data_IF_909048272387
#
_entry.id   IF_909048272387
#
_cell.length_a   1.000
_cell.length_b   1.000
_cell.length_c   1.000
_cell.angle_alpha   90.00
_cell.angle_beta   90.00
_cell.angle_gamma   90.00
#
_symmetry.space_group_name_H-M   'P 1'
#
loop_
_entity.id
_entity.type
_entity.pdbx_description
1 polymer ?
#
# COMPACT_ATOMS: atom_id res chain seq x y z
N UNK A 1 61.27 19.00 -46.09
CA UNK A 1 59.74 18.64 -46.88
C UNK A 1 58.81 19.01 -45.86
N UNK A 2 58.96 20.39 -46.06
CA UNK A 2 57.71 20.98 -45.91
C UNK A 2 56.28 20.61 -45.93
N UNK A 3 55.35 21.84 -45.29
CA UNK A 3 54.87 23.01 -45.25
C UNK A 3 53.81 23.43 -44.33
N UNK A 4 53.93 23.90 -42.76
CA UNK A 4 53.25 25.17 -42.71
C UNK A 4 51.98 25.84 -43.40
N UNK A 5 51.55 26.93 -41.94
CA UNK A 5 50.24 27.19 -42.18
C UNK A 5 49.13 27.20 -41.44
N UNK A 6 48.63 27.99 -39.97
CA UNK A 6 48.00 28.98 -39.96
C UNK A 6 47.49 30.08 -40.53
N UNK A 7 46.66 30.66 -39.88
CA UNK A 7 45.43 32.14 -39.70
C UNK A 7 44.91 31.56 -40.74
N UNK A 8 43.48 32.45 -40.35
CA UNK A 8 42.88 33.89 -40.39
C UNK A 8 41.57 34.17 -40.78
N UNK A 9 40.45 33.99 -39.97
CA UNK A 9 39.39 35.13 -40.47
C UNK A 9 39.90 36.38 -40.76
N UNK A 10 38.65 37.29 -41.91
CA UNK A 10 38.05 37.95 -41.27
C UNK A 10 36.81 38.90 -41.84
N UNK A 11 36.22 39.23 -40.96
CA UNK A 11 35.22 40.59 -41.66
C UNK A 11 34.20 40.36 -42.86
N UNK A 12 33.22 41.06 -42.48
CA UNK A 12 31.49 40.93 -42.84
C UNK A 12 31.76 42.71 -43.56
N UNK A 13 30.81 42.56 -44.53
CA UNK A 13 30.36 44.04 -44.39
C UNK A 13 28.67 44.27 -44.51
N UNK A 14 28.39 45.46 -43.46
CA UNK A 14 26.74 45.60 -43.42
C UNK A 14 26.79 46.38 -44.10
N UNK A 15 25.67 47.20 -44.08
CA UNK A 15 25.15 48.60 -44.25
C UNK A 15 23.60 48.47 -44.70
N UNK A 16 22.73 49.13 -43.57
CA UNK A 16 22.25 50.21 -42.83
C UNK A 16 20.89 50.83 -43.57
N UNK A 17 20.25 51.46 -42.64
CA UNK A 17 18.92 52.53 -43.40
C UNK A 17 17.53 51.97 -42.91
N UNK A 18 16.84 52.51 -41.74
CA UNK A 18 16.98 53.73 -41.02
C UNK A 18 15.47 54.51 -41.82
N UNK A 19 14.67 54.93 -40.44
CA UNK A 19 13.83 56.35 -40.24
C UNK A 19 12.67 55.50 -39.69
N UNK A 20 12.56 55.98 -38.54
CA UNK A 20 12.44 57.24 -37.56
C UNK A 20 11.39 58.14 -37.35
N UNK A 21 10.79 58.81 -36.02
CA UNK A 21 10.02 59.54 -35.97
C UNK A 21 8.55 59.11 -35.65
N UNK A 22 8.21 59.22 -34.80
CA UNK A 22 7.99 60.50 -33.68
C UNK A 22 6.68 59.83 -32.75
N UNK A 23 6.73 60.34 -31.31
CA UNK A 23 6.30 61.32 -30.42
C UNK A 23 5.17 61.02 -30.19
N UNK A 24 4.88 60.85 -28.50
CA UNK A 24 4.35 62.22 -27.63
C UNK A 24 2.95 62.24 -27.47
N UNK A 25 2.21 61.52 -26.28
CA UNK A 25 1.91 62.86 -25.02
C UNK A 25 0.89 61.75 -23.78
N UNK A 26 1.91 62.09 -22.72
CA UNK A 26 1.36 62.55 -21.34
C UNK A 26 0.01 62.55 -21.15
N UNK A 27 -0.27 62.15 -19.37
CA UNK A 27 -1.17 62.56 -18.59
C UNK A 27 -1.54 61.43 -17.96
N UNK A 28 -1.06 62.04 -16.65
CA UNK A 28 -1.52 61.77 -14.88
C UNK A 28 -2.78 62.20 -14.65
N UNK A 29 -3.67 61.40 -13.97
CA UNK A 29 -4.29 62.25 -12.92
C UNK A 29 -5.16 61.50 -12.24
N UNK A 30 -5.42 61.09 -11.19
CA UNK A 30 -6.37 60.85 -10.09
C UNK A 30 -8.18 60.44 -10.47
N UNK A 31 -8.70 59.98 -9.77
CA UNK A 31 -9.89 60.33 -8.62
C UNK A 31 -10.44 59.19 -8.17
N UNK A 32 -10.63 59.18 -7.31
CA UNK A 32 -11.75 58.55 -6.28
C UNK A 32 -13.53 58.36 -6.40
N UNK A 33 -13.47 57.44 -6.27
CA UNK A 33 -15.37 57.62 -5.75
C UNK A 33 -16.01 57.15 -4.87
N UNK A 34 -16.36 57.46 -4.10
CA UNK A 34 -16.76 57.04 -2.40
C UNK A 34 -18.24 57.25 -2.46
N UNK A 35 -18.91 56.02 -2.28
CA UNK A 35 -20.73 56.10 -1.52
C UNK A 35 -21.70 57.29 -1.82
N UNK A 36 -22.54 55.84 -1.90
CA UNK A 36 -23.82 55.57 -1.03
C UNK A 36 -24.78 55.07 -1.98
N UNK A 37 -25.71 54.18 -0.97
CA UNK A 37 -27.12 54.32 -0.22
C UNK A 37 -27.11 53.11 0.49
N UNK A 38 -28.37 53.64 2.06
CA UNK A 38 -28.00 53.13 2.94
C UNK A 38 -28.95 52.43 3.39
N UNK A 39 -29.40 51.51 4.31
CA UNK A 39 -29.59 50.95 5.32
C UNK A 39 -31.36 49.66 5.11
N UNK A 40 -31.02 48.91 5.82
CA UNK A 40 -32.05 48.72 6.85
C UNK A 40 -31.45 47.71 7.82
N UNK A 41 -32.14 47.96 9.18
CA UNK A 41 -31.58 47.17 10.71
C UNK A 41 -32.32 46.04 10.91
N UNK A 42 -31.07 45.08 11.71
CA UNK A 42 -31.97 44.25 12.49
C UNK A 42 -32.97 44.15 13.60
N UNK A 43 -33.09 42.75 14.16
CA UNK A 43 -32.70 42.39 15.23
C UNK A 43 -32.65 41.04 15.70
N UNK A 44 -31.71 40.18 16.40
CA UNK A 44 -32.37 39.60 17.71
C UNK A 44 -31.96 37.72 17.78
N UNK A 45 -30.64 37.49 18.17
CA UNK A 45 -30.59 36.56 19.02
C UNK A 45 -31.02 34.97 19.38
N UNK A 46 -30.38 34.06 19.28
CA UNK A 46 -30.70 32.97 20.06
C UNK A 46 -29.42 32.36 20.73
N UNK A 47 -29.12 32.45 21.63
CA UNK A 47 -27.87 31.42 22.81
C UNK A 47 -28.50 30.38 23.68
N UNK A 48 -28.43 29.32 23.46
CA UNK A 48 -28.43 28.10 24.68
C UNK A 48 -27.36 27.16 24.70
N UNK A 49 -26.29 27.99 25.76
CA UNK A 49 -26.21 27.90 27.02
C UNK A 49 -26.16 26.18 27.98
N UNK A 50 -24.75 25.94 27.97
CA UNK A 50 -24.41 25.05 29.19
C UNK A 50 -25.48 24.84 30.05
N UNK A 51 -26.12 23.83 30.60
CA UNK A 51 -26.45 23.10 32.28
C UNK A 51 -25.11 22.45 32.59
N UNK A 52 -24.51 22.83 33.67
CA UNK A 52 -23.82 22.16 34.77
C UNK A 52 -24.72 21.18 35.79
N UNK A 53 -24.12 20.43 36.34
CA UNK A 53 -24.61 19.34 36.94
C UNK A 53 -24.21 19.46 38.16
N UNK A 54 -23.48 19.81 39.62
CA UNK A 54 -22.45 19.23 40.39
C UNK A 54 -23.58 18.52 41.30
N UNK A 55 -23.19 17.19 41.79
CA UNK A 55 -21.83 17.13 42.55
C UNK A 55 -22.62 15.59 43.45
N UNK A 56 -21.80 14.63 43.54
CA UNK A 56 -21.85 13.56 44.51
C UNK A 56 -20.65 12.70 45.13
N UNK A 57 -20.18 13.10 46.22
CA UNK A 57 -18.88 12.17 46.58
C UNK A 57 -19.48 10.54 47.21
N UNK A 58 -18.48 9.93 46.63
CA UNK A 58 -17.82 8.49 46.96
C UNK A 58 -16.64 8.24 47.15
N UNK A 59 -15.80 8.56 48.42
CA UNK A 59 -14.38 8.04 48.51
C UNK A 59 -14.55 6.65 48.38
N UNK A 60 -13.78 5.65 47.59
CA UNK A 60 -13.00 5.07 47.70
C UNK A 60 -11.87 4.75 47.64
N UNK A 61 -11.15 3.85 48.81
CA UNK A 61 -10.09 3.43 49.00
C UNK A 61 -8.53 3.01 48.25
N UNK A 62 -7.69 3.80 48.35
CA UNK A 62 -6.49 3.29 47.77
C UNK A 62 -6.03 2.13 48.47
N UNK A 63 -5.67 0.95 48.13
CA UNK A 63 -4.88 -0.16 48.74
C UNK A 63 -3.86 -0.48 47.33
N UNK A 64 -3.03 -0.23 47.68
CA UNK A 64 -1.17 -0.43 47.19
C UNK A 64 -1.05 -1.71 46.90
N UNK A 65 -0.54 -2.09 45.95
CA UNK A 65 0.92 -3.10 45.52
C UNK A 65 0.02 -4.41 44.20
N UNK A 66 0.97 -4.19 43.15
CA UNK A 66 1.19 -5.52 42.56
C UNK A 66 1.53 -5.60 41.01
N UNK A 67 2.09 -4.74 40.24
CA UNK A 67 3.02 -4.79 39.55
C UNK A 67 2.56 -5.66 38.57
N UNK A 68 2.04 -4.95 37.49
CA UNK A 68 1.37 -4.75 35.69
C UNK A 68 2.83 -4.42 35.25
N UNK A 69 3.31 -5.81 34.61
CA UNK A 69 4.86 -4.87 33.85
C UNK A 69 4.61 -4.46 32.40
N UNK A 70 4.91 -3.02 32.45
CA UNK A 70 4.61 -1.82 31.54
C UNK A 70 5.38 -2.49 29.66
N UNK A 71 3.73 -2.82 29.50
CA UNK A 71 4.18 -2.99 27.80
C UNK A 71 2.74 -2.34 27.27
N UNK A 72 2.89 -0.91 27.73
CA UNK A 72 1.82 -0.34 26.74
C UNK A 72 2.86 0.18 25.79
N UNK A 73 3.37 -1.01 24.30
CA UNK A 73 4.08 -0.45 23.49
C UNK A 73 2.50 -0.15 22.27
N UNK A 74 2.03 1.21 22.72
CA UNK A 74 1.99 2.07 21.45
C UNK A 74 3.39 2.15 20.97
N UNK A 75 3.56 1.45 19.70
CA UNK A 75 4.34 1.69 18.73
C UNK A 75 4.14 3.45 18.30
N UNK A 76 4.04 4.18 19.21
CA UNK A 76 4.38 5.78 18.83
C UNK A 76 5.75 6.22 18.79
N UNK A 77 5.67 5.93 16.89
CA UNK A 77 7.02 7.19 16.28
C UNK A 77 6.60 8.80 17.44
N UNK A 78 7.36 8.91 18.04
CA UNK A 78 7.16 10.27 18.73
C UNK A 78 6.71 11.59 17.90
N UNK A 79 5.85 11.87 18.48
CA UNK A 79 5.25 13.02 17.42
C UNK A 79 6.13 14.29 16.49
N UNK A 80 6.96 14.06 16.85
CA UNK A 80 7.80 15.09 16.45
C UNK A 80 8.99 14.01 15.36
N UNK A 81 8.83 13.17 15.69
CA UNK A 81 9.41 11.98 13.97
C UNK A 81 7.97 11.41 12.94
N UNK A 82 6.94 11.72 13.76
CA UNK A 82 5.61 11.79 12.90
C UNK A 82 5.65 12.62 12.11
N UNK A 83 5.75 14.11 12.23
CA UNK A 83 6.10 15.40 12.22
C UNK A 83 6.92 15.47 11.22
N UNK A 84 8.22 14.93 11.27
CA UNK A 84 9.44 15.07 10.17
C UNK A 84 8.96 13.99 8.79
N UNK A 85 7.89 12.96 9.10
CA UNK A 85 7.30 12.73 7.85
C UNK A 85 6.43 13.52 7.20
N UNK A 86 5.83 14.27 7.89
CA UNK A 86 4.46 14.99 7.86
C UNK A 86 4.23 16.50 7.26
N UNK A 87 5.65 17.03 7.18
CA UNK A 87 5.54 18.68 6.56
C UNK A 87 6.28 18.91 5.60
N UNK A 88 5.51 18.58 4.62
CA UNK A 88 5.52 19.17 3.27
C UNK A 88 5.97 20.51 3.09
N UNK A 89 7.09 20.70 2.96
CA UNK A 89 7.94 21.86 2.22
C UNK A 89 7.79 21.50 0.71
N UNK A 90 6.17 22.47 0.11
CA UNK A 90 6.24 22.47 -1.33
C UNK A 90 4.66 22.00 -1.53
N UNK A 91 3.85 22.85 -2.70
CA UNK A 91 3.17 22.56 -3.34
C UNK A 91 2.42 21.38 -2.86
N UNK A 92 0.88 21.83 -2.30
CA UNK A 92 -0.08 20.87 -2.05
C UNK A 92 -0.71 20.11 -3.53
N UNK A 93 -1.22 19.06 -3.25
CA UNK A 93 -1.45 18.14 -4.62
C UNK A 93 -1.86 18.93 -5.81
N UNK A 94 -0.61 19.23 -6.50
CA UNK A 94 -0.39 19.15 -8.62
C UNK A 94 -1.07 18.32 -8.65
N UNK A 95 -2.35 19.15 -9.36
CA UNK A 95 -2.96 18.16 -10.67
C UNK A 95 -1.72 18.47 -12.01
N UNK A 96 -0.98 17.76 -12.11
CA UNK A 96 -0.67 17.27 -13.02
C UNK A 96 -0.64 17.08 -14.37
N UNK A 97 0.21 17.64 -15.18
CA UNK A 97 -0.52 17.35 -16.56
C UNK A 97 -0.01 15.55 -17.08
N UNK A 98 -1.23 15.39 -17.92
CA UNK A 98 -1.76 14.12 -17.81
C UNK A 98 -0.68 13.53 -18.66
N UNK A 99 0.39 13.27 -18.47
CA UNK A 99 1.27 12.15 -18.65
C UNK A 99 1.25 10.75 -17.46
N UNK A 100 0.91 9.99 -18.05
CA UNK A 100 1.03 8.67 -17.80
C UNK A 100 2.20 8.49 -16.99
N UNK A 101 2.18 8.06 -15.47
CA UNK A 101 3.54 8.10 -14.91
C UNK A 101 3.21 6.62 -14.11
N UNK A 102 4.28 5.49 -14.62
CA UNK A 102 4.24 4.71 -14.30
C UNK A 102 4.88 4.23 -12.73
N UNK A 103 4.55 3.57 -11.83
CA UNK A 103 5.33 2.95 -11.32
C UNK A 103 6.61 2.15 -11.41
N UNK A 104 7.50 2.83 -10.41
CA UNK A 104 9.09 1.76 -11.29
C UNK A 104 8.47 -0.26 -10.42
N UNK A 105 7.85 0.44 -9.34
CA UNK A 105 7.86 -1.28 -8.38
C UNK A 105 6.11 -0.74 -7.60
N UNK A 106 5.25 -1.83 -7.33
CA UNK A 106 4.50 -2.27 -6.36
C UNK A 106 4.86 -3.50 -5.34
N UNK A 107 5.33 -2.72 -4.75
CA UNK A 107 5.19 -3.75 -3.44
C UNK A 107 4.60 -4.41 -1.88
N UNK A 108 4.15 -5.44 -2.04
CA UNK A 108 2.89 -5.90 -1.34
C UNK A 108 3.92 -6.49 -0.08
N UNK A 109 3.76 -6.04 1.30
CA UNK A 109 4.06 -6.73 2.40
C UNK A 109 3.05 -7.02 2.98
N UNK A 110 2.72 -8.28 3.47
CA UNK A 110 2.03 -9.24 4.70
C UNK A 110 2.47 -8.28 5.92
N UNK A 111 1.77 -8.04 6.75
CA UNK A 111 2.34 -7.13 8.03
C UNK A 111 3.46 -8.49 9.02
N UNK A 112 3.68 -8.04 9.42
CA UNK A 112 4.97 -8.76 10.74
C UNK A 112 4.49 -9.36 11.31
N UNK A 113 4.66 -11.06 12.11
CA UNK A 113 4.05 -11.30 13.02
C UNK A 113 3.50 -10.59 14.31
N UNK A 114 2.15 -10.74 14.65
CA UNK A 114 1.13 -10.42 15.69
C UNK A 114 0.77 -10.79 16.62
N UNK A 115 0.03 -10.91 17.80
CA UNK A 115 -0.17 -11.25 19.44
C UNK A 115 -1.34 -12.37 18.62
N UNK A 116 -1.93 -12.37 17.90
CA UNK A 116 -3.06 -13.22 17.35
C UNK A 116 -2.14 -13.93 16.70
N UNK A 117 -0.64 -13.96 15.68
CA UNK A 117 -0.25 -15.30 14.89
C UNK A 117 0.08 -16.12 16.03
N UNK A 118 0.63 -15.82 17.06
CA UNK A 118 1.11 -16.57 18.65
C UNK A 118 0.15 -17.39 19.07
N UNK A 119 -1.02 -16.44 19.31
CA UNK A 119 -2.13 -17.14 20.27
C UNK A 119 -3.42 -16.42 19.32
N UNK A 120 -4.40 -17.62 19.24
CA UNK A 120 -5.18 -17.56 18.21
C UNK A 120 -6.51 -16.93 18.82
N UNK A 121 -6.38 -17.24 20.54
CA UNK A 121 -7.16 -16.43 21.63
C UNK A 121 -7.71 -14.83 21.74
N UNK A 122 -6.20 -14.36 21.10
CA UNK A 122 -6.56 -12.89 21.01
C UNK A 122 -7.62 -12.65 20.19
N UNK A 123 -8.12 -13.09 19.36
CA UNK A 123 -9.24 -12.80 18.55
C UNK A 123 -10.52 -13.01 19.03
N UNK A 124 -10.64 -13.59 20.05
CA UNK A 124 -11.89 -13.75 21.11
C UNK A 124 -11.97 -12.56 22.17
N UNK A 125 -11.00 -11.09 22.02
CA UNK A 125 -11.35 -10.90 23.47
C UNK A 125 -10.25 -9.26 22.69
N UNK A 126 -10.09 -8.96 21.75
CA UNK A 126 -9.61 -7.97 21.05
C UNK A 126 -9.55 -7.90 19.62
N UNK A 127 -11.18 -6.54 19.17
CA UNK A 127 -10.48 -6.63 17.68
C UNK A 127 -9.71 -7.24 16.81
N UNK A 128 -10.29 -7.62 15.71
CA UNK A 128 -9.21 -8.15 14.77
C UNK A 128 -8.51 -6.94 14.30
N UNK A 129 -9.18 -5.58 13.53
CA UNK A 129 -8.30 -4.61 13.54
C UNK A 129 -7.43 -3.93 14.73
N UNK A 130 -7.29 -4.58 16.18
CA UNK A 130 -7.00 -3.88 17.06
C UNK A 130 -5.34 -4.85 17.33
N UNK A 131 -5.22 -5.75 16.67
CA UNK A 131 -4.35 -6.86 17.29
C UNK A 131 -3.05 -6.02 16.77
N UNK A 132 -1.53 -5.92 18.11
CA UNK A 132 -0.50 -5.43 17.66
C UNK A 132 0.07 -6.66 17.00
N UNK A 133 1.04 -6.31 16.38
CA UNK A 133 2.81 -6.81 16.12
C UNK A 133 3.11 -7.18 17.50
N UNK A 134 3.48 -8.49 17.23
CA UNK A 134 4.95 -8.60 18.37
C UNK A 134 6.30 -8.10 18.49
N UNK A 135 7.05 -8.33 19.47
CA UNK A 135 8.17 -7.73 19.22
C UNK A 135 9.06 -8.54 17.82
N UNK A 136 9.01 -9.34 17.63
CA UNK A 136 9.71 -10.25 16.71
C UNK A 136 8.71 -9.37 15.51
N UNK A 137 7.47 -9.09 15.48
CA UNK A 137 6.56 -8.79 14.46
C UNK A 137 7.34 -7.71 14.04
N UNK A 138 8.03 -6.50 14.66
CA UNK A 138 8.68 -5.18 14.63
C UNK A 138 10.14 -5.05 14.01
N UNK A 139 10.53 -5.91 14.91
CA UNK A 139 12.39 -6.65 13.80
C UNK A 139 11.88 -7.06 12.29
N UNK A 140 10.71 -7.74 12.52
CA UNK A 140 10.41 -8.43 10.57
C UNK A 140 10.30 -6.89 10.20
N UNK A 141 9.81 -6.02 9.98
CA UNK A 141 9.22 -5.00 9.17
C UNK A 141 10.20 -3.90 9.48
N UNK A 142 11.35 -3.96 10.21
CA UNK A 142 12.61 -2.78 10.37
C UNK A 142 13.41 -3.46 9.03
N UNK A 143 13.70 -5.10 8.99
CA UNK A 143 14.67 -5.70 8.14
C UNK A 143 14.10 -5.26 6.79
N UNK A 144 12.73 -5.90 6.28
CA UNK A 144 12.17 -5.53 5.16
C UNK A 144 12.28 -3.96 4.77
N UNK A 145 12.39 -3.35 5.80
CA UNK A 145 12.64 -2.14 5.48
C UNK A 145 14.01 -1.88 4.90
N UNK A 146 15.17 -2.10 5.54
CA UNK A 146 16.24 -2.05 5.03
C UNK A 146 16.20 -2.58 4.10
N UNK A 147 15.94 -3.95 4.04
CA UNK A 147 16.11 -4.96 2.76
C UNK A 147 15.32 -4.04 1.54
N UNK A 148 14.28 -3.68 1.58
CA UNK A 148 13.92 -2.36 0.13
C UNK A 148 15.27 -1.13 -0.12
N UNK A 149 15.32 -0.33 1.05
CA UNK A 149 16.59 0.75 1.32
C UNK A 149 17.72 0.44 0.26
N UNK A 150 18.19 -0.78 0.87
CA UNK A 150 19.54 -1.55 -0.44
C UNK A 150 19.29 -2.14 -1.87
N UNK A 151 18.02 -2.34 -2.25
CA UNK A 151 17.54 -2.62 -3.22
C UNK A 151 16.93 -1.12 -3.85
N UNK A 152 16.34 -0.72 -3.30
CA UNK A 152 16.13 0.93 -4.18
C UNK A 152 17.54 1.57 -4.41
N UNK A 153 18.69 2.15 -3.45
CA UNK A 153 19.71 2.74 -3.10
C UNK A 153 20.59 1.94 -4.23
N UNK A 154 20.19 0.95 -4.80
CA UNK A 154 21.38 -0.21 -5.55
C UNK A 154 20.56 -0.41 -7.14
N UNK A 155 19.11 0.01 -7.56
CA UNK A 155 18.70 0.34 -9.08
C UNK A 155 17.93 1.54 -9.16
N UNK A 156 18.14 1.99 -8.71
CA UNK A 156 16.95 3.45 -8.78
C UNK A 156 17.50 4.77 -8.95
N UNK A 157 17.61 5.87 -9.34
CA UNK A 157 17.81 6.93 -9.47
C UNK A 157 17.99 7.57 -7.81
N UNK A 158 19.25 8.59 -7.43
CA UNK A 158 19.15 8.70 -5.89
C UNK A 158 18.04 9.45 -5.25
N UNK A 159 17.22 9.99 -5.96
CA UNK A 159 16.03 10.36 -5.94
C UNK A 159 14.62 10.07 -5.76
N UNK A 160 14.64 9.00 -5.89
CA UNK A 160 13.76 8.15 -6.06
C UNK A 160 12.51 8.03 -4.76
N UNK A 161 11.05 7.89 -5.05
CA UNK A 161 10.34 8.45 -4.14
C UNK A 161 9.68 6.88 -3.51
N UNK A 162 8.64 6.88 -2.76
CA UNK A 162 8.09 5.76 -1.86
C UNK A 162 5.99 6.33 -2.14
N UNK A 163 5.59 5.86 -1.94
CA UNK A 163 4.57 6.27 -1.65
C UNK A 163 3.69 4.82 -1.09
N UNK A 164 2.94 5.12 0.29
CA UNK A 164 2.46 4.16 0.85
C UNK A 164 1.27 4.17 0.82
N UNK A 165 0.35 2.66 0.86
CA UNK A 165 -0.73 2.46 0.98
C UNK A 165 -0.77 1.32 2.15
N UNK A 166 -1.26 1.85 2.99
CA UNK A 166 -1.84 0.89 4.34
C UNK A 166 -3.28 0.81 4.69
N UNK A 167 -3.31 -0.81 4.86
CA UNK A 167 -4.19 -1.08 5.95
C UNK A 167 -4.94 -0.35 6.92
N UNK A 168 -6.11 -0.38 7.57
CA UNK A 168 -6.48 0.43 8.59
C UNK A 168 -5.90 -0.50 10.43
N UNK A 169 -5.55 -1.61 9.96
CA UNK A 169 -5.91 -2.74 10.85
C UNK A 169 -3.83 -2.35 12.10
N UNK A 170 -3.95 -2.38 12.77
CA UNK A 170 -2.92 -1.81 13.86
C UNK A 170 -1.70 -2.43 13.61
N UNK A 171 -1.84 -3.83 13.51
CA UNK A 171 -0.28 -4.63 12.76
C UNK A 171 -0.02 -4.34 11.16
N UNK A 172 -1.12 -3.77 10.35
CA UNK A 172 -0.31 -3.09 9.61
C UNK A 172 0.13 -1.89 9.35
N UNK A 173 -0.01 -0.76 10.19
CA UNK A 173 -0.04 0.58 10.56
C UNK A 173 1.76 0.07 10.95
N UNK A 174 1.88 -0.79 11.99
CA UNK A 174 3.31 -0.77 13.12
C UNK A 174 4.04 -1.49 11.87
N UNK A 175 4.01 -2.26 11.15
CA UNK A 175 4.88 -2.81 9.97
C UNK A 175 5.29 -2.16 9.08
N UNK A 176 4.08 -0.78 8.54
CA UNK A 176 3.98 0.26 7.78
C UNK A 176 5.62 1.05 8.24
N UNK A 177 5.02 1.48 9.59
CA UNK A 177 6.09 2.35 10.45
C UNK A 177 7.42 2.00 10.36
N UNK A 178 7.72 0.54 10.51
CA UNK A 178 8.84 0.09 10.90
C UNK A 178 9.58 -0.02 9.20
N UNK A 179 9.06 -0.58 8.46
CA UNK A 179 9.45 0.31 7.00
C UNK A 179 9.85 1.47 6.49
N UNK A 180 8.77 1.86 7.12
CA UNK A 180 9.07 3.28 6.58
C UNK A 180 10.57 3.84 7.51
N UNK A 181 10.82 3.61 8.58
CA UNK A 181 11.90 3.92 8.94
C UNK A 181 13.14 4.16 8.58
N UNK A 182 13.32 2.77 7.80
CA UNK A 182 14.67 2.79 6.71
C UNK A 182 14.63 3.94 5.49
N UNK A 183 13.98 4.76 5.08
CA UNK A 183 13.85 5.66 4.09
C UNK A 183 14.00 6.93 4.77
N UNK A 184 14.63 8.13 4.39
CA UNK A 184 15.18 9.65 4.30
C UNK A 184 13.78 10.04 4.27
N UNK A 185 13.31 11.38 4.89
CA UNK A 185 11.72 11.94 4.59
C UNK A 185 11.59 12.76 2.83
N UNK A 186 12.88 13.06 2.65
CA UNK A 186 12.33 13.24 1.21
C UNK A 186 12.25 12.19 0.23
N UNK A 187 12.47 10.76 0.26
CA UNK A 187 12.16 9.87 -0.43
C UNK A 187 10.90 9.35 -0.29
N UNK A 188 10.39 9.69 0.93
CA UNK A 188 8.64 9.23 1.15
C UNK A 188 7.69 10.80 0.56
N UNK A 189 6.88 10.14 -0.91
CA UNK A 189 6.23 11.16 -1.36
C UNK A 189 4.95 11.20 -0.51
N UNK A 190 4.51 10.47 0.20
CA UNK A 190 3.16 10.42 0.79
C UNK A 190 2.39 8.78 1.24
N UNK A 191 1.68 9.07 1.87
CA UNK A 191 0.91 7.75 2.82
C UNK A 191 -0.43 7.95 2.53
N UNK A 192 -1.33 6.62 2.51
CA UNK A 192 -2.53 6.54 2.19
C UNK A 192 -3.07 5.70 3.16
N UNK A 193 -4.16 5.87 3.90
CA UNK A 193 -4.90 4.56 4.69
C UNK A 193 -5.63 4.33 3.70
N UNK A 194 -6.08 2.94 3.61
CA UNK A 194 -6.87 2.22 2.23
C UNK A 194 -7.79 1.21 3.25
N UNK A 195 -8.67 1.24 3.21
CA UNK A 195 -9.82 0.69 4.27
C UNK A 195 -9.61 -1.06 3.23
N UNK A 196 -9.70 -0.61 1.97
CA UNK A 196 -10.06 -1.94 1.37
C UNK A 196 -8.43 -2.76 1.08
N UNK A 197 -7.34 -2.52 1.91
CA UNK A 197 -6.50 -3.61 2.09
C UNK A 197 -6.51 -4.39 3.23
N UNK A 198 -8.02 -4.17 4.10
CA UNK A 198 -7.74 -5.04 5.37
C UNK A 198 -7.98 -6.25 5.05
N UNK A 199 -8.07 -7.11 6.30
CA UNK A 199 -7.74 -8.80 6.26
C UNK A 199 -9.34 -9.38 6.06
N UNK A 200 -8.98 -10.38 5.81
CA UNK A 200 -10.90 -10.88 5.15
C UNK A 200 -11.78 -11.12 6.61
N UNK A 201 -12.94 -10.10 6.55
CA UNK A 201 -13.59 -10.37 8.07
C UNK A 201 -13.82 -11.74 8.19
N UNK A 202 -13.63 -12.63 9.44
CA UNK A 202 -14.03 -13.50 9.80
C UNK A 202 -15.13 -13.14 10.87
N UNK A 203 -15.71 -12.60 10.83
CA UNK A 203 -17.23 -12.40 11.38
C UNK A 203 -16.62 -11.51 13.05
N UNK A 204 -17.35 -10.97 13.88
CA UNK A 204 -17.26 -10.67 14.84
C UNK A 204 -15.73 -11.29 16.14
N UNK A 205 -17.01 -10.76 17.60
CA UNK A 205 -15.53 -11.50 18.25
C UNK A 205 -16.02 -13.17 18.09
N UNK A 206 -14.21 -13.55 18.25
CA UNK A 206 -14.45 -15.47 17.84
C UNK A 206 -14.43 -16.26 19.28
N UNK A 207 -15.74 -16.99 18.70
CA UNK A 207 -15.36 -18.40 20.00
C UNK A 207 -14.59 -19.26 19.15
N UNK A 208 -13.34 -19.71 19.60
CA UNK A 208 -12.22 -20.44 19.31
C UNK A 208 -12.19 -22.06 18.95
N UNK A 209 -13.67 -22.78 19.42
CA UNK A 209 -14.27 -23.43 19.70
C UNK A 209 -14.95 -23.97 17.83
N UNK A 210 -15.81 -22.62 17.64
CA UNK A 210 -16.34 -22.72 16.85
C UNK A 210 -15.30 -22.16 15.79
N UNK A 211 -14.75 -21.32 15.70
CA UNK A 211 -13.45 -20.99 14.08
C UNK A 211 -12.44 -21.98 14.33
N UNK A 212 -12.50 -23.06 15.19
CA UNK A 212 -11.67 -24.20 14.78
C UNK A 212 -12.19 -25.08 13.74
N UNK A 213 -13.69 -25.37 13.97
CA UNK A 213 -14.30 -26.05 13.30
C UNK A 213 -15.04 -25.41 11.63
N UNK A 214 -14.94 -23.95 11.60
CA UNK A 214 -15.24 -23.54 10.49
C UNK A 214 -13.93 -23.08 9.90
N UNK A 215 -12.97 -23.35 10.04
CA UNK A 215 -11.44 -23.30 9.46
C UNK A 215 -11.47 -25.00 8.67
N UNK A 216 -11.82 -25.61 9.62
CA UNK A 216 -11.54 -26.85 9.26
C UNK A 216 -12.52 -27.34 7.93
N UNK A 217 -13.64 -26.81 7.52
CA UNK A 217 -14.82 -26.88 6.62
C UNK A 217 -14.28 -25.75 5.80
N UNK A 218 -13.60 -24.58 6.01
CA UNK A 218 -13.25 -23.91 4.80
C UNK A 218 -11.96 -24.73 4.01
N UNK A 219 -11.05 -25.65 5.06
CA UNK A 219 -10.24 -26.48 4.42
C UNK A 219 -10.67 -27.59 3.37
N UNK A 220 -12.17 -28.23 3.58
CA UNK A 220 -12.82 -29.09 2.65
C UNK A 220 -13.62 -28.27 1.67
N UNK A 221 -13.99 -26.89 1.76
CA UNK A 221 -14.56 -26.12 0.70
C UNK A 221 -14.05 -25.65 -0.32
N UNK A 222 -12.42 -24.87 -0.07
CA UNK A 222 -11.69 -24.06 -1.01
C UNK A 222 -11.64 -22.59 -0.14
N UNK A 223 -10.84 -22.21 -0.10
CA UNK A 223 -10.29 -20.56 0.71
C UNK A 223 -11.37 -19.61 -0.29
N UNK A 224 -11.35 -19.48 -1.32
CA UNK A 224 -11.95 -18.25 -2.16
C UNK A 224 -13.69 -18.44 -2.05
N UNK A 225 -14.04 -19.52 -2.54
CA UNK A 225 -15.67 -19.44 -1.81
C UNK A 225 -16.09 -19.26 -0.44
N UNK A 226 -15.32 -20.26 0.27
CA UNK A 226 -16.18 -20.40 1.67
C UNK A 226 -16.28 -18.76 2.49
N UNK A 227 -17.42 -18.88 3.33
CA UNK A 227 -17.63 -17.67 3.68
C UNK A 227 -17.89 -17.51 5.38
N UNK A 228 -17.43 -16.99 5.43
CA UNK A 228 -17.20 -17.06 7.17
C UNK A 228 -18.85 -16.08 7.60
N UNK A 229 -19.62 -16.99 8.57
CA UNK A 229 -20.81 -16.79 9.38
C UNK A 229 -20.44 -15.17 9.99
N UNK A 230 -21.35 -14.74 9.36
CA UNK A 230 -21.34 -12.80 9.63
C UNK A 230 -19.68 -12.33 9.38
N UNK A 231 -19.00 -12.78 8.41
CA UNK A 231 -17.97 -12.90 7.67
C UNK A 231 -17.78 -12.62 6.10
N UNK A 232 -16.29 -12.41 5.59
CA UNK A 232 -16.39 -12.52 3.90
C UNK A 232 -16.31 -14.05 3.44
N UNK A 233 -15.98 -14.09 2.21
CA UNK A 233 -15.34 -15.06 1.60
C UNK A 233 -14.39 -14.51 0.72
N UNK A 234 -13.73 -15.72 0.29
CA UNK A 234 -12.37 -14.85 -0.02
C UNK A 234 -12.97 -13.75 -1.76
N UNK A 235 -14.28 -14.34 -2.46
CA UNK A 235 -14.81 -13.61 -3.36
C UNK A 235 -15.10 -12.05 -2.83
N UNK A 236 -15.75 -12.01 -2.08
CA UNK A 236 -15.76 -10.58 -1.22
C UNK A 236 -14.94 -9.48 -1.04
N UNK A 237 -14.08 -10.34 -0.75
CA UNK A 237 -12.31 -9.80 -0.37
C UNK A 237 -12.20 -9.10 -2.02
N UNK A 238 -12.41 -10.38 -3.22
CA UNK A 238 -11.86 -10.20 -4.29
C UNK A 238 -12.31 -9.19 -5.18
N UNK A 239 -13.66 -8.77 -4.93
CA UNK A 239 -14.63 -7.33 -5.32
C UNK A 239 -13.90 -6.21 -4.54
N UNK A 240 -14.11 -6.13 -2.99
CA UNK A 240 -13.83 -4.96 -2.86
C UNK A 240 -11.74 -4.68 -3.30
N UNK A 241 -10.77 -5.45 -3.81
CA UNK A 241 -9.49 -4.97 -4.02
C UNK A 241 -9.76 -4.59 -6.02
N UNK A 242 -10.79 -5.29 -6.20
CA UNK A 242 -10.90 -4.77 -7.48
C UNK A 242 -10.87 -3.25 -7.74
N UNK A 243 -11.63 -2.78 -6.77
CA UNK A 243 -12.09 -1.63 -6.71
C UNK A 243 -10.89 -0.66 -6.28
N UNK A 244 -10.27 -1.03 -5.26
CA UNK A 244 -8.90 -0.28 -5.28
C UNK A 244 -7.90 -0.65 -6.22
N UNK A 245 -7.56 -1.24 -6.92
CA UNK A 245 -6.59 -1.49 -7.77
C UNK A 245 -7.15 -0.77 -9.07
N UNK A 246 -8.79 -0.84 -9.40
CA UNK A 246 -8.59 0.28 -10.25
C UNK A 246 -8.86 1.81 -9.74
N UNK A 247 -8.61 2.15 -8.31
CA UNK A 247 -8.28 3.50 -8.12
C UNK A 247 -7.25 3.83 -8.50
N UNK A 248 -6.37 2.64 -7.88
CA UNK A 248 -4.98 3.07 -8.11
C UNK A 248 -4.40 3.19 -9.38
N UNK A 249 -4.93 2.55 -10.30
CA UNK A 249 -4.63 2.47 -11.94
C UNK A 249 -5.20 3.68 -12.40
N UNK A 250 -6.20 4.21 -11.72
CA UNK A 250 -6.87 5.72 -12.34
C UNK A 250 -5.64 6.53 -11.81
N UNK A 251 -5.48 6.64 -10.62
CA UNK A 251 -4.47 7.66 -9.72
C UNK A 251 -2.91 7.43 -10.47
N UNK A 252 -2.74 6.07 -11.01
CA UNK A 252 -1.39 6.07 -11.77
C UNK A 252 -1.48 6.76 -13.10
N UNK A 253 -2.42 6.43 -14.01
CA UNK A 253 -2.79 7.15 -15.12
C UNK A 253 -3.20 8.16 -15.13
N UNK A 254 -3.55 9.31 -14.11
CA UNK A 254 -3.56 10.82 -13.65
C UNK A 254 -2.61 11.32 -13.61
N UNK A 255 -1.31 10.51 -13.97
CA UNK A 255 -0.15 10.73 -12.77
C UNK A 255 0.11 11.89 -11.55
N UNK A 256 -0.63 11.10 -10.57
CA UNK A 256 -0.18 11.44 -9.42
C UNK A 256 0.49 11.06 -8.70
N UNK A 257 1.34 10.58 -9.24
CA UNK A 257 2.92 9.69 -8.77
C UNK A 257 3.59 10.43 -9.00
N UNK A 258 5.03 10.16 -8.29
CA UNK A 258 6.21 11.37 -8.67
C UNK A 258 6.64 9.58 -9.93
N UNK A 259 7.73 10.28 -10.81
CA UNK A 259 8.44 9.53 -11.87
C UNK A 259 8.82 8.40 -11.36
N UNK A 260 8.66 7.36 -11.60
CA UNK A 260 9.40 5.87 -11.46
C UNK A 260 9.36 5.82 -9.34
N UNK A 261 7.78 6.29 -8.62
CA UNK A 261 7.70 5.60 -7.47
C UNK A 261 7.65 3.98 -7.03
N UNK A 262 8.21 3.87 -5.81
CA UNK A 262 7.92 2.32 -5.69
C UNK A 262 6.98 3.01 -4.64
N UNK A 263 5.66 2.18 -4.72
CA UNK A 263 4.67 1.91 -4.40
C UNK A 263 4.47 0.86 -3.21
N UNK A 264 4.35 1.12 -1.96
CA UNK A 264 4.67 0.16 -0.39
C UNK A 264 3.25 -0.02 0.17
N UNK A 265 2.36 -1.48 -0.55
CA UNK A 265 1.40 -1.99 0.44
C UNK A 265 1.59 -2.73 1.27
N UNK A 266 1.21 -2.21 2.36
CA UNK A 266 1.48 -2.99 3.96
C UNK A 266 -0.32 -3.70 3.92
N UNK A 267 -0.01 -5.54 4.03
CA UNK A 267 -1.55 -5.72 4.02
C UNK A 267 -1.27 -7.05 4.47
N UNK A 268 -2.42 -7.93 4.14
CA UNK A 268 -2.50 -9.12 4.99
C UNK A 268 -2.39 -10.07 3.79
N UNK A 269 -2.18 -11.74 4.27
CA UNK A 269 -1.71 -12.65 3.83
C UNK A 269 -3.18 -13.10 2.11
N UNK A 270 -3.92 -12.97 2.60
CA UNK A 270 -5.13 -13.19 2.32
C UNK A 270 -5.33 -11.62 0.87
N UNK A 271 -5.39 -10.92 1.37
CA UNK A 271 -5.91 -9.58 0.73
C UNK A 271 -4.78 -9.62 -0.30
N UNK A 272 -2.91 -9.67 -0.09
CA UNK A 272 -1.98 -9.92 -0.83
C UNK A 272 -2.34 -10.77 -1.98
N UNK A 273 -2.54 -11.76 -1.71
CA UNK A 273 -2.85 -13.17 -2.97
C UNK A 273 -4.08 -12.64 -3.85
N UNK A 274 -5.12 -12.00 -3.55
CA UNK A 274 -6.31 -11.32 -4.12
C UNK A 274 -5.98 -10.33 -5.14
N UNK A 275 -5.16 -9.71 -4.61
CA UNK A 275 -4.59 -8.56 -5.35
C UNK A 275 -3.65 -9.28 -6.34
N UNK A 276 -3.13 -10.24 -6.06
CA UNK A 276 -2.14 -10.67 -6.97
C UNK A 276 -3.05 -11.89 -8.29
N UNK A 277 -4.14 -12.23 -7.49
CA UNK A 277 -5.37 -13.23 -8.37
C UNK A 277 -5.96 -12.04 -9.62
N UNK A 278 -6.32 -10.46 -8.82
CA UNK A 278 -6.32 -9.63 -9.74
C UNK A 278 -5.99 -8.76 -10.68
N UNK A 279 -4.56 -8.96 -10.21
CA UNK A 279 -3.71 -8.41 -11.01
C UNK A 279 -3.30 -8.74 -12.36
N UNK A 280 -2.78 -10.26 -12.34
CA UNK A 280 -2.57 -10.83 -13.01
C UNK A 280 -3.59 -11.67 -14.40
N UNK A 281 -4.83 -11.68 -13.29
CA UNK A 281 -5.84 -12.53 -14.07
C UNK A 281 -5.91 -14.05 -13.25
N UNK A 282 -5.52 -14.49 -12.48
CA UNK A 282 -5.42 -16.09 -11.84
C UNK A 282 -6.55 -16.16 -11.98
N UNK A 283 -6.90 -17.68 -12.25
CA UNK A 283 -7.90 -18.85 -12.29
C UNK A 283 -8.41 -19.20 -10.84
N UNK A 284 -9.59 -19.44 -10.25
CA UNK A 284 -9.77 -19.74 -8.91
C UNK A 284 -8.73 -21.02 -8.38
N UNK A 285 -8.73 -21.80 -9.23
CA UNK A 285 -7.54 -22.74 -8.77
C UNK A 285 -6.29 -22.63 -8.79
N UNK A 286 -5.45 -21.96 -9.56
CA UNK A 286 -4.41 -20.79 -9.66
C UNK A 286 -4.40 -20.51 -8.13
N UNK A 287 -5.39 -19.65 -7.53
CA UNK A 287 -5.38 -18.96 -6.24
C UNK A 287 -5.22 -19.88 -5.11
N UNK A 288 -6.02 -21.00 -5.29
CA UNK A 288 -6.63 -22.10 -3.91
C UNK A 288 -5.01 -22.68 -4.13
N UNK A 289 -4.04 -22.58 -4.79
CA UNK A 289 -2.44 -23.00 -4.97
C UNK A 289 -1.34 -22.74 -3.88
N UNK A 290 -1.82 -20.98 -4.51
CA UNK A 290 -0.69 -20.44 -3.39
C UNK A 290 -0.90 -20.16 -1.87
N UNK A 291 0.10 -20.54 -1.21
CA UNK A 291 0.09 -20.35 -0.31
C UNK A 291 0.54 -19.03 0.33
N UNK A 292 0.02 -18.33 1.63
CA UNK A 292 0.68 -16.72 2.37
C UNK A 292 1.85 -16.73 1.71
N UNK A 293 2.45 -15.51 1.52
CA UNK A 293 3.77 -15.39 1.84
C UNK A 293 4.20 -15.04 3.26
N UNK A 294 5.70 -15.58 3.80
CA UNK A 294 6.19 -15.48 4.93
C UNK A 294 5.85 -13.80 5.84
N UNK A 295 5.69 -14.28 6.84
CA UNK A 295 5.06 -12.26 7.49
C UNK A 295 6.57 -11.59 7.31
N UNK A 296 6.18 -9.88 7.03
CA UNK A 296 6.91 -8.96 6.37
C UNK A 296 7.89 -9.26 4.90
N UNK A 297 7.95 -10.22 4.49
CA UNK A 297 8.39 -11.30 3.14
C UNK A 297 8.07 -9.88 2.10
N UNK A 298 8.73 -8.53 1.57
CA UNK A 298 7.71 -8.41 0.48
C UNK A 298 7.56 -9.21 -0.79
N UNK A 299 6.67 -9.03 -1.34
CA UNK A 299 6.30 -9.32 -2.90
C UNK A 299 6.37 -7.97 -4.08
N UNK A 300 7.05 -8.09 -4.59
CA UNK A 300 7.85 -7.09 -5.73
C UNK A 300 7.12 -7.29 -6.90
N UNK A 301 6.44 -6.56 -7.37
CA UNK A 301 6.04 -6.42 -9.36
C UNK A 301 6.87 -5.69 -9.67
N UNK A 302 8.07 -5.69 -10.57
CA UNK A 302 8.17 -5.00 -11.43
C UNK A 302 8.16 -4.51 -12.50
N UNK A 303 8.21 -2.95 -13.07
CA UNK A 303 7.69 -2.62 -14.65
C UNK A 303 8.87 -3.12 -15.61
N UNK A 304 7.75 -3.66 -16.44
CA UNK A 304 8.66 -4.13 -17.85
C UNK A 304 9.35 -2.62 -18.71
N UNK A 305 10.33 -2.41 -18.35
CA UNK A 305 11.16 -1.30 -19.06
C UNK A 305 10.93 -2.20 -20.45
N UNK A 306 10.27 -2.35 -21.29
CA UNK A 306 10.34 -2.42 -22.84
C UNK A 306 10.03 -0.95 -23.77
N UNK A 307 10.79 -0.54 -24.77
CA UNK A 307 10.66 0.25 -26.00
C UNK A 307 9.52 0.30 -26.31
N UNK A 308 8.98 -0.74 -26.41
CA UNK A 308 7.89 -1.10 -27.16
C UNK A 308 6.21 -0.74 -26.33
N UNK A 309 6.80 0.05 -25.05
CA UNK A 309 5.27 0.27 -24.54
C UNK A 309 4.76 1.42 -25.19
N UNK A 310 4.27 1.81 -26.22
CA UNK A 310 3.45 2.94 -26.60
C UNK A 310 2.23 3.23 -25.85
N UNK A 311 2.24 4.52 -25.48
CA UNK A 311 1.49 5.10 -24.71
C UNK A 311 -0.03 4.75 -24.93
N UNK A 312 -0.30 3.88 -24.42
CA UNK A 312 -2.19 3.89 -24.79
C UNK A 312 -2.50 2.30 -25.63
N UNK A 313 -1.34 1.60 -25.84
CA UNK A 313 -1.65 0.33 -26.50
C UNK A 313 -2.28 -0.48 -25.23
N UNK A 314 -1.30 -0.43 -23.89
CA UNK A 314 -1.32 -1.24 -23.45
C UNK A 314 -1.88 -1.48 -21.78
N UNK A 315 -2.89 -1.96 -21.47
CA UNK A 315 -3.62 -1.90 -19.65
C UNK A 315 -2.44 -1.81 -18.59
N UNK A 316 -2.16 -1.11 -17.76
CA UNK A 316 -1.32 -0.82 -16.88
C UNK A 316 -0.84 -2.29 -16.30
N UNK A 317 -1.60 -2.97 -15.41
CA UNK A 317 -1.64 -4.25 -15.32
C UNK A 317 -0.09 -5.15 -16.67
N UNK A 318 -0.31 -5.15 -17.51
CA UNK A 318 0.43 -5.78 -18.62
C UNK A 318 1.81 -5.22 -18.24
N UNK A 319 2.18 -4.18 -17.60
CA UNK A 319 3.61 -3.57 -17.50
C UNK A 319 4.08 -3.76 -16.70
N UNK A 320 3.92 -5.08 -15.78
CA UNK A 320 4.41 -5.54 -14.40
C UNK A 320 4.28 -6.89 -14.40
N UNK A 321 5.61 -7.55 -13.83
CA UNK A 321 6.04 -8.92 -13.92
C UNK A 321 6.54 -8.88 -12.46
N UNK A 322 6.10 -10.31 -11.68
CA UNK A 322 6.72 -10.56 -10.63
C UNK A 322 8.64 -10.74 -10.67
N UNK A 323 8.76 -10.33 -10.01
CA UNK A 323 10.10 -10.75 -9.03
C UNK A 323 10.79 -11.86 -9.35
N UNK A 324 12.20 -12.65 -9.75
CA UNK A 324 12.09 -13.76 -9.03
C UNK A 324 12.21 -14.09 -7.81
N UNK A 325 13.08 -13.27 -7.19
CA UNK A 325 12.86 -13.90 -5.17
C UNK A 325 11.64 -13.52 -4.95
N UNK A 326 10.20 -13.06 -5.32
CA UNK A 326 9.07 -13.26 -5.07
C UNK A 326 8.68 -13.80 -5.39
N UNK A 327 8.43 -15.02 -6.61
CA UNK A 327 8.08 -16.06 -7.01
C UNK A 327 8.26 -17.02 -5.69
N UNK A 328 9.55 -17.19 -5.38
CA UNK A 328 10.15 -18.04 -3.93
C UNK A 328 9.33 -17.49 -2.90
N UNK A 329 9.34 -16.12 -2.57
CA UNK A 329 7.96 -16.20 -1.77
C UNK A 329 6.71 -16.18 -1.35
N UNK A 330 6.21 -17.05 -2.85
CA UNK A 330 4.97 -17.37 -3.14
C UNK A 330 5.24 -18.71 -3.17
N UNK A 331 4.93 -19.97 -2.04
CA UNK A 331 4.24 -20.91 -2.57
C UNK A 331 3.54 -21.36 -2.73
N UNK A 332 3.42 -22.54 -4.38
CA UNK A 332 2.70 -22.32 -4.94
C UNK A 332 2.22 -21.57 -6.03
N UNK A 333 2.70 -20.52 -6.25
CA UNK A 333 3.08 -20.14 -7.52
C UNK A 333 4.08 -20.09 -8.86
N UNK A 334 3.65 -20.37 -9.85
CA UNK A 334 4.69 -20.48 -11.12
C UNK A 334 4.98 -19.50 -11.86
N UNK A 335 6.28 -19.93 -12.43
CA UNK A 335 6.99 -18.91 -13.71
C UNK A 335 5.74 -18.08 -14.73
N UNK A 336 4.59 -19.03 -14.69
CA UNK A 336 2.77 -18.65 -16.07
C UNK A 336 2.40 -18.04 -15.14
N UNK A 337 2.01 -17.67 -13.85
CA UNK A 337 1.65 -16.97 -13.07
C UNK A 337 2.43 -15.00 -12.56
N UNK A 338 3.30 -15.09 -13.60
CA UNK A 338 4.02 -14.40 -12.87
C UNK A 338 3.75 -12.76 -13.87
N UNK A 339 2.69 -12.87 -14.63
CA UNK A 339 2.66 -11.99 -15.86
C UNK A 339 1.11 -12.11 -16.03
N UNK A 340 0.34 -10.65 -16.63
CA UNK A 340 -1.12 -10.75 -16.71
C UNK A 340 -1.32 -11.06 -18.15
N UNK A 341 -2.28 -12.14 -18.05
CA UNK A 341 -2.72 -13.08 -19.23
C UNK A 341 -4.07 -11.99 -19.75
N UNK A 342 -4.06 -11.81 -21.00
CA UNK A 342 -5.08 -11.18 -21.97
C UNK A 342 -6.28 -11.92 -21.99
N UNK A 343 -7.10 -12.00 -22.18
CA UNK A 343 -8.82 -12.77 -22.71
C UNK A 343 -8.51 -13.80 -23.85
N UNK A 344 -8.11 -13.49 -24.53
CA UNK A 344 -7.33 -13.45 -26.19
C UNK A 344 -6.35 -14.88 -25.82
N UNK A 345 -5.52 -14.91 -25.03
CA UNK A 345 -4.86 -16.18 -24.59
C UNK A 345 -4.61 -16.88 -23.75
N UNK A 346 -6.07 -16.71 -22.96
CA UNK A 346 -6.65 -17.58 -21.35
C UNK A 346 -7.28 -18.64 -21.61
N UNK A 347 -7.95 -19.04 -23.55
CA UNK A 347 -8.88 -19.51 -23.50
C UNK A 347 -8.58 -21.32 -22.91
N UNK A 348 -7.64 -21.22 -23.20
CA UNK A 348 -6.65 -23.04 -22.51
C UNK A 348 -6.74 -22.34 -21.02
N UNK A 349 -6.73 -21.62 -20.29
CA UNK A 349 -6.47 -21.93 -18.97
C UNK A 349 -7.84 -21.52 -18.26
N UNK A 350 -8.33 -20.61 -19.09
CA UNK A 350 -10.30 -20.50 -18.28
C UNK A 350 -11.09 -21.75 -18.74
N UNK A 351 -10.82 -22.75 -19.78
CA UNK A 351 -11.97 -23.37 -20.03
C UNK A 351 -11.42 -24.95 -20.31
N UNK A 352 -9.95 -25.18 -20.00
CA UNK A 352 -9.58 -26.25 -19.41
C UNK A 352 -9.34 -27.09 -18.38
N UNK A 353 -10.50 -27.87 -18.27
CA UNK A 353 -10.89 -28.11 -16.48
C UNK A 353 -9.64 -29.51 -16.51
N UNK A 354 -8.19 -29.08 -15.94
CA UNK A 354 -7.29 -29.86 -15.40
C UNK A 354 -7.67 -29.98 -14.49
N UNK A 355 -6.73 -31.98 -14.66
CA UNK A 355 -6.55 -32.71 -13.16
C UNK A 355 -6.47 -31.42 -11.96
N UNK A 356 -5.62 -30.89 -11.98
CA UNK A 356 -5.41 -29.69 -11.06
C UNK A 356 -6.54 -28.78 -10.76
N UNK A 357 -7.49 -28.04 -11.77
CA UNK A 357 -8.28 -27.73 -11.30
C UNK A 357 -9.47 -28.23 -10.72
N UNK A 358 -9.55 -29.64 -11.25
CA UNK A 358 -10.21 -30.45 -10.14
C UNK A 358 -9.88 -30.74 -8.39
N UNK A 359 -9.04 -30.38 -8.26
CA UNK A 359 -8.15 -30.54 -7.03
C UNK A 359 -9.09 -29.15 -5.81
N UNK A 360 -9.73 -29.75 -5.09
CA UNK A 360 -10.46 -27.98 -4.34
C UNK A 360 -9.96 -28.93 -2.73
N UNK A 361 -9.99 -27.69 -1.88
CA UNK A 361 -9.63 -27.61 -1.15
C UNK A 361 -8.46 -28.70 -0.07
N UNK A 362 -8.76 -29.63 0.52
CA UNK A 362 -7.61 -30.87 1.16
C UNK A 362 -6.64 -31.33 0.13
N UNK A 363 -7.18 -31.13 -1.02
CA UNK A 363 -6.08 -31.81 -2.42
C UNK A 363 -5.44 -31.39 -2.55
N UNK A 364 -5.32 -30.04 -2.43
CA UNK A 364 -4.55 -28.61 -2.63
C UNK A 364 -3.32 -28.77 -1.59
N UNK A 365 -4.00 -29.11 -0.41
CA UNK A 365 -3.43 -28.29 1.10
C UNK A 365 -2.53 -29.60 1.25
N UNK A 366 -2.62 -30.90 1.12
CA UNK A 366 -1.38 -31.64 1.48
C UNK A 366 -0.13 -31.96 0.40
N UNK A 367 0.21 -31.22 -0.16
CA UNK A 367 1.37 -31.03 -1.21
C UNK A 367 2.00 -29.39 -0.64
N UNK A 368 1.20 -28.64 0.21
CA UNK A 368 1.71 -27.42 0.23
C UNK A 368 1.12 -26.36 1.88
N UNK A 369 1.32 -27.05 3.11
CA UNK A 369 1.13 -26.14 3.96
C UNK A 369 1.59 -26.35 5.01
N UNK A 370 2.41 -25.69 5.77
CA UNK A 370 2.83 -25.33 7.58
C UNK A 370 2.60 -23.50 6.86
N UNK A 371 1.37 -23.46 7.01
CA UNK A 371 0.80 -21.46 6.85
C UNK A 371 1.02 -21.36 7.91
N UNK A 372 1.95 -20.46 7.83
CA UNK A 372 1.92 -19.41 9.29
C UNK A 372 0.65 -18.45 8.95
N UNK A 373 -0.22 -18.96 8.92
CA UNK A 373 -1.93 -17.86 8.88
C UNK A 373 -1.32 -18.53 10.51
N UNK A 374 -2.41 -17.44 11.29
CA UNK A 374 -2.51 -18.00 12.66
C UNK A 374 -2.98 -18.57 13.16
N UNK A 375 -3.66 -19.64 12.29
CA UNK A 375 -4.56 -21.23 12.19
C UNK A 375 -4.22 -21.56 11.28
N UNK A 376 -3.35 -22.90 11.51
CA UNK A 376 -3.26 -24.38 10.90
C UNK A 376 -3.67 -25.31 11.91
N UNK A 377 -4.52 -26.07 11.39
CA UNK A 377 -5.33 -27.48 12.37
C UNK A 377 -4.33 -27.52 13.59
N UNK A 378 -3.13 -27.97 13.10
CA UNK A 378 -2.17 -28.68 13.93
C UNK A 378 -1.60 -27.09 14.97
N UNK A 379 -2.01 -26.11 14.94
CA UNK A 379 -1.24 -25.29 15.53
C UNK A 379 0.68 -24.86 14.85
N UNK A 380 1.21 -24.23 15.42
CA UNK A 380 2.44 -23.58 15.14
C UNK A 380 3.26 -24.64 15.12
N UNK A 381 3.89 -25.49 13.75
CA UNK A 381 5.20 -26.25 14.13
C UNK A 381 5.85 -25.81 14.52
N UNK A 382 6.51 -26.21 15.75
CA UNK A 382 8.27 -25.06 16.04
C UNK A 382 9.02 -25.93 14.89
N UNK A 383 9.64 -24.59 14.35
CA UNK A 383 10.93 -24.84 13.59
C UNK A 383 11.71 -25.32 14.28
N UNK A 384 12.15 -26.62 14.03
CA UNK A 384 13.66 -27.47 14.37
C UNK A 384 14.43 -26.74 13.91
N UNK A 385 15.27 -26.04 14.87
CA UNK A 385 16.77 -25.43 15.04
C UNK A 385 17.68 -25.22 13.67
N UNK A 386 17.23 -24.33 13.03
CA UNK A 386 17.84 -24.23 11.36
C UNK A 386 19.39 -23.88 12.26
N UNK A 387 20.19 -24.29 12.49
CA UNK A 387 21.66 -24.11 12.54
C UNK A 387 22.03 -23.86 11.01
N UNK A 388 22.08 -22.75 11.19
CA UNK A 388 23.47 -22.45 10.19
C UNK A 388 24.31 -20.60 10.32
#
# INVERSE_FOLDING_TARGET
>A
MFALGAHASPSAPGLKGGREVSKAKRGAVAREWIALHKMRRGPKTRSARLGAIETGDKEASIDEEGSYDEWDDAVCMPLQDLERLTNVDGEGYTYGMPTRRLPKRIVLVRHGESTGNLDESEYTRTPDSQIPLTQNGHVQATQTGAMLRDLFDANDDPDYKCFFYISPYRRSKQTALGIAQAFEKRHISGVREEPQLREQDFGNFQDLKQKKAEKRERQYFGRFFYRFPNGESGADVFDRITIFEDHMVRDIDAGRFNKDTNMILCTHGLTLRLFLMRWFHWTVAEYERVANPANSTPIILERIDDPTVDHGRFHTKELYTLSAESIAGLPGCSDKMTRMVLPEKNWERALTLSSEEIKWGMDVLAEANTDGCAFSPEGPVKAEHNTC
#
